data_IF_229875356170
#
_entry.id   IF_229875356170
#
_cell.length_a   1.000
_cell.length_b   1.000
_cell.length_c   1.000
_cell.angle_alpha   90.00
_cell.angle_beta   90.00
_cell.angle_gamma   90.00
#
_symmetry.space_group_name_H-M   'P 1'
#
loop_
_entity.id
_entity.type
_entity.pdbx_description
1 polymer ?
#
# COMPACT_ATOMS: atom_id res chain seq x y z
N UNK A 1 -28.19 15.13 -0.94
CA UNK A 1 -27.37 13.58 -1.13
C UNK A 1 -26.30 13.95 -1.61
N UNK A 2 -25.29 13.17 -0.66
CA UNK A 2 -23.60 13.12 -0.84
C UNK A 2 -23.39 11.79 -1.32
N UNK A 3 -22.83 11.45 -2.52
CA UNK A 3 -22.03 10.06 -2.47
C UNK A 3 -20.79 10.55 -2.65
N UNK A 4 -20.13 9.10 -1.50
CA UNK A 4 -18.65 8.93 -1.94
C UNK A 4 -18.38 7.29 -1.60
N UNK A 5 -17.07 6.97 -2.40
CA UNK A 5 -17.04 5.72 -2.67
C UNK A 5 -15.71 5.64 -1.80
N UNK A 6 -15.73 4.71 -0.86
CA UNK A 6 -14.03 4.12 0.30
C UNK A 6 -13.90 3.18 -0.81
N UNK A 7 -12.65 2.84 -0.96
CA UNK A 7 -12.01 1.97 -1.49
C UNK A 7 -10.89 1.30 -0.24
N UNK A 8 -10.49 0.10 -0.57
CA UNK A 8 -9.70 -0.83 0.67
C UNK A 8 -10.39 -1.04 1.73
N UNK A 9 -11.69 -1.22 2.28
CA UNK A 9 -12.48 -1.95 3.33
C UNK A 9 -12.48 -3.29 2.57
N UNK A 10 -12.87 -3.78 1.80
CA UNK A 10 -12.86 -5.64 1.63
C UNK A 10 -11.41 -6.42 1.28
N UNK A 11 -11.14 -7.30 1.52
CA UNK A 11 -10.09 -8.54 0.90
C UNK A 11 -10.22 -8.79 0.02
N UNK A 12 -11.33 -8.56 -0.99
CA UNK A 12 -11.83 -8.95 -2.36
C UNK A 12 -12.13 -7.53 -3.00
N UNK A 13 -11.37 -5.94 -2.42
CA UNK A 13 -10.71 -4.93 -3.06
C UNK A 13 -12.56 -4.25 -4.18
N UNK A 14 -13.82 -4.70 -3.63
CA UNK A 14 -15.19 -3.98 -3.69
C UNK A 14 -14.88 -2.77 -3.54
N UNK A 15 -15.30 -1.69 -4.20
CA UNK A 15 -15.79 -0.65 -3.54
C UNK A 15 -16.86 -0.49 -2.77
N UNK A 16 -16.74 0.26 -1.29
CA UNK A 16 -17.92 0.58 -0.68
C UNK A 16 -18.55 1.78 -1.00
N UNK A 17 -19.83 2.12 -1.29
CA UNK A 17 -20.27 3.06 -1.50
C UNK A 17 -20.93 3.63 -0.08
N UNK A 18 -20.90 4.96 0.23
CA UNK A 18 -21.87 5.36 0.93
C UNK A 18 -22.30 6.60 0.62
N UNK A 19 -23.41 6.90 1.09
CA UNK A 19 -24.45 7.88 0.45
C UNK A 19 -25.69 8.34 1.81
N UNK A 20 -25.73 9.25 1.67
CA UNK A 20 -26.35 9.90 2.46
C UNK A 20 -26.88 11.66 2.58
N UNK A 21 -27.83 12.03 3.57
CA UNK A 21 -27.89 13.53 3.82
C UNK A 21 -27.71 14.52 4.66
N UNK A 22 -27.09 15.61 4.69
CA UNK A 22 -26.82 16.44 6.26
C UNK A 22 -28.12 16.83 6.59
N UNK A 23 -28.59 17.41 7.28
CA UNK A 23 -29.16 17.94 7.97
C UNK A 23 -29.48 19.21 8.84
N UNK A 24 -29.97 20.23 8.77
CA UNK A 24 -29.86 21.56 9.27
C UNK A 24 -28.68 21.82 10.50
N UNK A 25 -28.68 20.83 11.00
CA UNK A 25 -27.60 21.16 12.04
C UNK A 25 -26.02 20.65 11.53
N UNK A 26 -26.15 20.43 10.04
CA UNK A 26 -24.80 20.04 9.68
C UNK A 26 -24.17 18.11 10.36
N UNK A 27 -25.21 17.67 10.61
CA UNK A 27 -24.84 16.20 10.83
C UNK A 27 -25.68 15.13 9.47
N UNK A 28 -24.49 14.67 9.18
CA UNK A 28 -24.49 13.32 8.15
C UNK A 28 -24.91 12.26 8.78
N UNK A 29 -26.14 12.10 8.29
CA UNK A 29 -27.13 11.07 8.27
C UNK A 29 -26.67 10.18 6.98
N UNK A 30 -26.71 8.91 7.15
CA UNK A 30 -25.94 7.95 6.29
C UNK A 30 -27.78 7.67 5.83
N UNK A 31 -27.89 7.01 4.50
CA UNK A 31 -29.26 6.70 3.91
C UNK A 31 -28.98 4.78 3.61
N UNK A 32 -27.72 4.39 3.05
CA UNK A 32 -27.34 3.45 2.67
C UNK A 32 -25.72 3.39 2.70
N UNK A 33 -25.51 2.04 2.55
CA UNK A 33 -23.99 1.58 2.10
C UNK A 33 -24.42 0.32 1.70
N UNK A 34 -23.41 0.34 0.34
CA UNK A 34 -23.36 -0.74 -0.53
C UNK A 34 -21.75 -1.26 -1.15
N UNK A 35 -21.90 -2.14 -0.97
CA UNK A 35 -20.48 -3.28 -1.86
C UNK A 35 -20.70 -2.98 -3.46
N UNK A 36 -20.48 -2.30 -4.51
CA UNK A 36 -20.22 -2.26 -6.00
C UNK A 36 -19.47 -2.83 -6.83
N UNK A 37 -19.70 -3.62 -7.75
CA UNK A 37 -18.36 -3.78 -8.52
C UNK A 37 -17.61 -3.35 -9.21
N UNK A 38 -15.98 -3.80 -9.04
CA UNK A 38 -14.87 -2.46 -9.47
C UNK A 38 -15.24 -2.12 -10.87
N UNK A 39 -16.07 -2.10 -12.10
CA UNK A 39 -16.13 -1.77 -12.88
C UNK A 39 -17.23 -0.50 -13.21
N UNK A 40 -17.88 -0.25 -11.47
CA UNK A 40 -18.54 1.64 -11.48
C UNK A 40 -19.22 1.97 -12.48
N UNK A 41 -19.57 0.87 -13.10
CA UNK A 41 -20.50 1.27 -14.57
C UNK A 41 -21.98 2.52 -14.33
N UNK A 42 -22.48 2.46 -15.17
CA UNK A 42 -23.84 3.44 -14.65
C UNK A 42 -24.99 2.58 -14.45
N UNK A 43 -24.83 1.30 -14.96
CA UNK A 43 -26.21 0.72 -14.65
C UNK A 43 -26.06 -0.19 -13.31
N UNK A 44 -24.79 0.21 -12.61
CA UNK A 44 -24.36 -0.12 -11.09
C UNK A 44 -25.15 0.81 -10.04
N UNK A 45 -24.57 1.97 -10.77
CA UNK A 45 -25.19 2.92 -9.85
C UNK A 45 -26.69 3.25 -10.34
N UNK A 46 -27.62 2.96 -11.26
CA UNK A 46 -28.86 2.69 -11.61
C UNK A 46 -29.30 1.75 -10.98
N UNK A 47 -29.15 0.99 -10.46
CA UNK A 47 -29.37 -0.61 -9.82
C UNK A 47 -29.20 0.03 -7.80
N UNK A 48 -28.29 0.70 -7.56
CA UNK A 48 -28.35 1.44 -6.08
C UNK A 48 -29.46 1.90 -5.87
N UNK A 49 -29.46 2.90 -6.80
CA UNK A 49 -30.60 4.22 -7.03
C UNK A 49 -32.29 3.98 -6.97
N UNK A 50 -31.83 2.34 -7.91
CA UNK A 50 -33.54 1.84 -7.76
C UNK A 50 -33.43 0.74 -6.46
N UNK A 51 -32.51 0.52 -5.63
CA UNK A 51 -32.14 -0.03 -4.07
C UNK A 51 -32.93 0.79 -3.28
N UNK A 52 -32.39 2.49 -3.52
CA UNK A 52 -33.38 3.54 -2.34
C UNK A 52 -35.08 3.11 -2.42
N UNK A 53 -35.82 2.77 -1.86
CA UNK A 53 -37.02 2.79 -1.91
C UNK A 53 -37.95 4.03 -1.91
N UNK A 54 -38.05 4.44 -2.93
CA UNK A 54 -38.50 5.96 -3.43
C UNK A 54 -39.47 6.52 -2.10
N UNK A 55 -40.45 5.16 -1.95
CA UNK A 55 -41.79 5.72 -0.95
C UNK A 55 -41.06 5.77 0.70
N UNK A 56 -40.27 5.17 0.62
CA UNK A 56 -39.14 5.33 1.99
C UNK A 56 -38.57 6.53 2.20
N UNK A 57 -37.68 6.88 1.08
CA UNK A 57 -36.56 8.24 0.98
C UNK A 57 -37.77 9.51 1.33
N UNK A 58 -38.78 9.24 0.16
CA UNK A 58 -39.72 10.46 0.40
C UNK A 58 -40.46 10.18 2.55
N UNK A 59 -40.78 9.32 3.06
CA UNK A 59 -41.67 9.09 4.27
C UNK A 59 -40.58 9.84 4.86
N UNK A 60 -39.29 9.61 4.84
CA UNK A 60 -38.15 9.82 5.93
C UNK A 60 -37.32 11.35 5.93
N UNK A 61 -37.25 11.06 4.45
CA UNK A 61 -36.59 12.15 4.59
C UNK A 61 -37.18 13.37 3.35
N UNK A 62 -37.81 13.42 2.96
CA UNK A 62 -38.69 14.27 2.10
C UNK A 62 -39.52 15.18 3.06
N UNK A 63 -40.39 14.22 3.89
CA UNK A 63 -41.71 14.71 4.63
C UNK A 63 -41.13 15.15 5.58
N UNK A 64 -40.45 14.15 6.47
CA UNK A 64 -40.16 14.82 8.34
C UNK A 64 -38.69 15.39 8.24
N UNK A 65 -38.10 15.33 7.50
CA UNK A 65 -36.22 16.88 7.12
C UNK A 65 -37.03 17.54 6.26
N UNK A 66 -37.69 18.48 6.07
CA UNK A 66 -37.83 19.67 5.02
C UNK A 66 -36.31 19.81 5.03
N UNK A 67 -35.60 20.74 3.85
CA UNK A 67 -34.52 21.29 3.44
C UNK A 67 -33.79 20.56 3.45
N UNK A 68 -33.69 19.40 2.84
CA UNK A 68 -32.47 18.57 2.89
C UNK A 68 -31.58 18.22 1.36
N UNK A 69 -31.65 19.80 0.87
CA UNK A 69 -31.10 20.24 -0.39
C UNK A 69 -30.17 21.30 -0.27
N UNK A 70 -29.36 21.54 -1.29
CA UNK A 70 -28.57 22.61 -0.71
C UNK A 70 -29.03 24.05 -0.69
N UNK A 71 -29.66 24.09 -1.95
CA UNK A 71 -30.30 25.59 -1.92
C UNK A 71 -31.12 25.76 -0.56
N UNK A 72 -31.36 25.07 0.09
CA UNK A 72 -32.17 25.24 1.61
C UNK A 72 -31.31 25.98 2.59
N UNK A 73 -29.87 26.08 2.12
CA UNK A 73 -28.91 26.64 3.43
C UNK A 73 -28.57 27.57 2.26
N UNK A 74 -29.13 28.83 1.50
CA UNK A 74 -27.90 29.63 1.24
C UNK A 74 -26.80 30.34 2.01
N UNK A 75 -25.89 30.72 1.14
CA UNK A 75 -24.12 31.16 2.02
C UNK A 75 -23.75 29.94 2.23
N UNK A 76 -24.13 28.84 2.55
CA UNK A 76 -23.05 27.71 3.24
C UNK A 76 -22.71 27.27 2.18
N UNK A 77 -21.08 26.80 2.63
CA UNK A 77 -20.41 26.28 1.50
C UNK A 77 -21.27 24.29 1.58
N UNK A 78 -21.10 23.97 0.81
CA UNK A 78 -21.34 22.74 0.14
C UNK A 78 -19.94 22.02 0.75
N UNK A 79 -20.23 21.22 1.52
CA UNK A 79 -18.76 20.40 1.98
C UNK A 79 -19.67 18.82 2.33
N UNK A 80 -18.16 17.93 1.66
CA UNK A 80 -18.77 16.52 2.49
C UNK A 80 -18.29 15.98 3.53
N UNK A 81 -17.29 16.90 4.15
CA UNK A 81 -16.85 17.05 5.76
C UNK A 81 -17.14 15.56 6.43
N UNK A 82 -18.71 15.98 6.66
CA UNK A 82 -19.67 14.70 7.37
C UNK A 82 -19.57 13.38 6.60
N UNK A 83 -19.45 13.54 4.94
CA UNK A 83 -19.76 12.08 4.81
C UNK A 83 -17.89 11.54 4.81
N UNK A 84 -16.50 12.10 4.56
CA UNK A 84 -15.32 11.98 4.82
C UNK A 84 -15.24 11.65 6.35
N UNK A 85 -15.68 12.50 6.98
CA UNK A 85 -15.49 12.04 8.75
C UNK A 85 -15.90 10.26 8.77
N UNK A 86 -17.56 9.99 8.58
CA UNK A 86 -17.64 8.72 8.56
C UNK A 86 -17.36 8.02 7.83
N UNK A 87 -16.43 8.15 5.97
CA UNK A 87 -15.52 7.41 5.92
C UNK A 87 -14.02 6.88 6.69
N UNK A 88 -13.83 8.40 6.98
CA UNK A 88 -12.47 7.89 8.43
C UNK A 88 -13.31 7.10 9.69
N UNK A 89 -14.31 7.19 9.73
CA UNK A 89 -14.60 6.52 11.13
C UNK A 89 -14.40 4.62 10.85
N UNK A 90 -15.44 4.30 9.25
CA UNK A 90 -15.34 3.40 8.76
C UNK A 90 -13.85 2.67 8.51
N UNK A 91 -13.50 3.21 8.14
CA UNK A 91 -11.32 3.17 7.83
C UNK A 91 -11.02 2.96 9.35
N UNK A 92 -11.23 3.55 10.08
CA UNK A 92 -10.63 3.04 11.44
C UNK A 92 -11.03 1.92 12.19
N UNK A 93 -12.35 1.86 12.01
CA UNK A 93 -12.79 0.58 13.07
C UNK A 93 -13.26 -0.88 12.37
N UNK A 94 -13.02 -0.88 10.53
CA UNK A 94 -13.41 -2.03 10.16
C UNK A 94 -12.57 -2.60 9.05
N UNK A 95 -11.36 -1.45 9.16
CA UNK A 95 -10.29 -1.89 8.36
C UNK A 95 -9.33 -2.52 8.93
N UNK A 96 -8.31 -3.20 8.94
CA UNK A 96 -7.22 -3.97 9.24
C UNK A 96 -6.35 -3.12 9.48
N UNK A 97 -6.79 -1.44 9.44
CA UNK A 97 -5.38 -0.32 9.85
C UNK A 97 -4.74 -0.35 10.58
N UNK A 98 -3.91 -1.20 11.23
CA UNK A 98 -3.48 -0.22 12.24
C UNK A 98 -2.07 1.12 12.24
N UNK A 99 -1.86 1.70 13.29
CA UNK A 99 -0.81 2.84 13.25
C UNK A 99 -0.17 2.42 13.95
N UNK A 100 1.27 1.90 13.18
CA UNK A 100 2.41 1.99 13.46
C UNK A 100 3.30 2.57 14.09
N UNK A 101 4.07 2.81 15.26
CA UNK A 101 5.08 3.41 15.19
C UNK A 101 6.07 3.97 14.45
N UNK A 102 6.85 4.80 14.23
CA UNK A 102 7.95 4.85 13.11
C UNK A 102 8.83 4.42 13.66
N UNK A 103 9.55 3.50 14.65
CA UNK A 103 10.58 2.80 14.78
C UNK A 103 10.06 1.54 14.22
N UNK A 104 8.86 1.01 14.60
CA UNK A 104 8.41 -0.24 13.57
C UNK A 104 8.18 -0.19 12.68
N UNK A 105 7.56 1.02 11.87
CA UNK A 105 7.77 0.80 10.61
C UNK A 105 9.15 1.01 9.86
N UNK A 106 10.06 1.37 10.29
CA UNK A 106 11.49 1.40 9.74
C UNK A 106 12.01 0.09 10.03
N UNK A 107 11.93 -0.65 10.77
CA UNK A 107 12.18 -1.80 10.90
C UNK A 107 11.31 -2.87 9.94
N UNK A 108 9.80 -2.61 9.92
CA UNK A 108 9.45 -3.09 8.97
C UNK A 108 9.76 -3.11 7.66
N UNK A 109 9.70 -1.88 7.01
CA UNK A 109 10.38 -1.59 5.81
C UNK A 109 11.68 -2.06 5.45
N UNK A 110 12.97 -2.04 6.55
CA UNK A 110 14.04 -2.92 6.20
C UNK A 110 13.66 -4.27 5.92
N UNK A 111 12.95 -4.56 6.87
CA UNK A 111 12.73 -6.22 6.45
C UNK A 111 11.76 -6.96 5.33
N UNK A 112 10.90 -5.84 4.85
CA UNK A 112 10.41 -5.90 3.70
C UNK A 112 11.21 -5.79 2.60
N UNK A 113 12.43 -4.87 1.92
CA UNK A 113 13.48 -4.58 1.01
C UNK A 113 14.38 -5.55 1.31
N UNK A 114 14.45 -6.32 2.65
CA UNK A 114 15.24 -7.67 2.79
C UNK A 114 14.25 -9.27 1.63
N UNK A 115 13.54 -8.64 2.07
CA UNK A 115 12.67 -9.58 1.43
C UNK A 115 12.66 -9.95 0.03
N UNK A 116 12.37 -8.35 -0.45
CA UNK A 116 12.13 -8.02 -2.16
C UNK A 116 13.62 -8.46 -2.44
N UNK A 117 14.77 -8.36 -1.76
CA UNK A 117 15.94 -8.79 -2.59
C UNK A 117 16.34 -10.01 -2.74
N UNK A 118 15.46 -10.82 -1.61
CA UNK A 118 15.65 -12.22 -1.45
C UNK A 118 15.02 -13.25 -2.34
N UNK A 119 13.78 -12.30 -2.88
CA UNK A 119 12.92 -13.05 -3.83
C UNK A 119 13.66 -12.80 -5.56
N UNK A 120 14.59 -11.52 -6.01
CA UNK A 120 15.12 -11.01 -6.84
C UNK A 120 16.40 -11.84 -7.22
N UNK A 121 17.35 -12.28 -5.90
CA UNK A 121 18.48 -12.88 -6.16
C UNK A 121 18.44 -13.95 -6.58
N UNK A 122 19.30 -14.21 -7.49
CA UNK A 122 19.74 -15.70 -8.07
C UNK A 122 20.26 -16.37 -6.59
N UNK A 123 20.03 -17.12 -6.07
CA UNK A 123 20.38 -17.97 -5.26
C UNK A 123 21.86 -18.31 -5.23
N UNK A 124 22.06 -19.08 -6.59
CA UNK A 124 23.01 -19.80 -7.05
C UNK A 124 24.52 -18.76 -6.89
N UNK A 125 24.05 -17.09 -6.59
CA UNK A 125 25.05 -15.96 -6.75
C UNK A 125 25.37 -15.90 -5.57
N UNK A 126 25.08 -16.91 -4.13
CA UNK A 126 25.36 -16.37 -3.29
C UNK A 126 26.72 -17.78 -2.90
N UNK A 127 28.19 -17.38 -3.14
CA UNK A 127 28.94 -17.90 -2.64
C UNK A 127 29.15 -18.19 -0.87
N UNK A 128 29.62 -19.30 -0.35
CA UNK A 128 30.08 -19.70 0.89
C UNK A 128 31.85 -19.49 0.67
N UNK A 129 32.23 -19.01 1.56
CA UNK A 129 33.79 -19.13 1.80
C UNK A 129 34.29 -20.19 2.81
N UNK A 130 33.34 -19.91 3.96
CA UNK A 130 33.38 -20.43 4.87
C UNK A 130 32.07 -20.69 6.10
N UNK A 131 32.20 -21.64 6.89
CA UNK A 131 31.05 -21.94 7.61
C UNK A 131 30.34 -20.50 7.92
N UNK A 132 30.58 -19.80 8.06
CA UNK A 132 29.79 -17.68 8.69
C UNK A 132 30.58 -17.17 8.00
N UNK A 133 31.39 -17.15 6.09
CA UNK A 133 31.36 -16.49 5.55
C UNK A 133 31.02 -16.53 4.16
N UNK A 134 30.36 -15.35 3.69
CA UNK A 134 29.13 -15.58 2.41
C UNK A 134 29.98 -14.39 1.53
N UNK A 135 29.69 -14.26 0.49
CA UNK A 135 29.90 -13.56 -0.41
C UNK A 135 27.83 -13.52 -1.52
N UNK A 136 27.57 -12.19 -1.21
CA UNK A 136 26.54 -11.73 -1.86
C UNK A 136 26.83 -10.96 -3.28
N UNK A 137 25.47 -10.71 -3.97
CA UNK A 137 25.68 -9.74 -5.08
C UNK A 137 25.14 -8.86 -4.25
N UNK A 138 25.29 -7.62 -5.12
CA UNK A 138 24.50 -6.32 -4.95
C UNK A 138 23.66 -6.38 -5.61
N UNK A 139 22.97 -4.82 -5.30
CA UNK A 139 22.00 -4.37 -6.10
C UNK A 139 22.42 -4.07 -7.76
N UNK A 140 23.67 -4.06 -8.40
CA UNK A 140 24.31 -3.65 -9.03
C UNK A 140 24.96 -4.90 -9.85
N UNK A 141 24.27 -5.56 -10.50
CA UNK A 141 24.46 -6.97 -11.22
C UNK A 141 25.74 -6.69 -12.22
N UNK A 142 26.79 -5.85 -12.12
CA UNK A 142 27.70 -5.95 -13.36
C UNK A 142 28.88 -6.50 -12.61
N UNK A 143 28.97 -7.11 -11.66
CA UNK A 143 30.07 -8.38 -10.95
C UNK A 143 29.14 -9.67 -10.40
N UNK A 144 29.67 -10.60 -11.17
CA UNK A 144 29.24 -12.36 -10.55
C UNK A 144 29.88 -12.33 -9.38
N UNK A 145 29.56 -12.99 -8.32
CA UNK A 145 30.12 -13.28 -7.56
C UNK A 145 31.40 -14.43 -6.81
N UNK A 146 31.13 -15.30 -8.10
CA UNK A 146 32.18 -15.96 -8.36
C UNK A 146 33.75 -14.77 -8.48
N UNK A 147 33.24 -14.28 -9.43
CA UNK A 147 34.56 -13.57 -9.89
C UNK A 147 35.26 -12.22 -9.08
N UNK A 148 34.26 -11.78 -7.99
CA UNK A 148 34.40 -11.08 -6.50
C UNK A 148 35.21 -11.93 -5.29
N UNK A 149 34.97 -13.30 -5.56
CA UNK A 149 35.55 -14.50 -4.79
C UNK A 149 37.38 -14.64 -5.36
N UNK A 150 37.03 -14.92 -6.77
CA UNK A 150 38.54 -14.94 -6.93
C UNK A 150 39.35 -13.81 -6.73
N UNK A 151 38.69 -12.67 -6.92
CA UNK A 151 39.45 -11.48 -6.66
C UNK A 151 39.59 -11.24 -5.23
N UNK A 152 38.98 -11.51 -3.92
CA UNK A 152 39.08 -11.35 -2.68
C UNK A 152 40.61 -12.52 -2.40
N UNK A 153 40.33 -13.72 -3.25
CA UNK A 153 41.60 -14.30 -2.88
C UNK A 153 43.19 -14.25 -3.55
N UNK A 154 42.80 -13.40 -4.63
CA UNK A 154 44.30 -12.61 -5.01
C UNK A 154 44.53 -11.58 -4.44
N UNK A 155 43.65 -10.71 -3.87
CA UNK A 155 44.11 -9.65 -3.11
C UNK A 155 44.81 -8.45 -4.02
N UNK A 156 44.87 -7.95 -5.42
CA UNK A 156 45.29 -7.40 -6.64
C UNK A 156 44.49 -6.60 -7.00
N UNK A 157 44.68 -5.39 -6.41
CA UNK A 157 43.99 -4.54 -6.86
C UNK A 157 44.92 -3.31 -7.24
N UNK A 158 45.00 -3.60 -8.96
CA UNK A 158 45.94 -1.80 -9.58
C UNK A 158 45.42 -0.75 -9.27
N UNK A 159 44.38 -0.28 -9.01
CA UNK A 159 43.80 1.09 -8.58
C UNK A 159 42.61 1.68 -7.16
N UNK A 160 42.87 2.43 -7.20
CA UNK A 160 41.13 2.93 -6.02
C UNK A 160 40.14 2.84 -6.96
N UNK A 161 40.00 3.10 -7.66
CA UNK A 161 38.53 2.98 -8.87
C UNK A 161 38.01 1.58 -8.62
N UNK A 162 39.11 0.88 -8.80
CA UNK A 162 39.02 -0.66 -9.13
C UNK A 162 38.53 -1.55 -7.63
N UNK A 163 39.11 -0.87 -6.76
CA UNK A 163 39.02 -1.23 -5.47
C UNK A 163 37.40 -0.82 -5.24
N UNK A 164 36.77 0.26 -5.42
CA UNK A 164 35.55 1.03 -5.48
C UNK A 164 34.79 -0.10 -5.80
N UNK A 165 35.07 -0.40 -7.20
CA UNK A 165 34.03 -1.25 -8.05
C UNK A 165 33.75 -2.25 -7.66
N UNK A 166 34.64 -2.83 -7.10
CA UNK A 166 34.73 -4.99 -6.61
C UNK A 166 33.67 -4.24 -5.28
N UNK A 167 34.25 -3.53 -4.43
CA UNK A 167 33.04 -2.89 -2.81
C UNK A 167 31.98 -3.20 -3.13
N UNK A 168 31.23 -2.38 -4.66
CA UNK A 168 30.24 -1.51 -4.70
C UNK A 168 29.57 -2.71 -4.95
N UNK A 169 30.25 -3.82 -6.22
CA UNK A 169 29.75 -5.14 -6.69
C UNK A 169 29.19 -6.55 -6.06
N UNK A 170 29.97 -6.91 -4.78
CA UNK A 170 29.16 -8.16 -3.84
C UNK A 170 30.30 -7.94 -2.51
N UNK A 171 28.93 -8.19 -1.43
CA UNK A 171 29.33 -7.83 -0.58
C UNK A 171 29.53 -8.95 0.46
N UNK A 172 30.88 -9.08 1.32
CA UNK A 172 30.61 -9.93 2.26
C UNK A 172 30.62 -10.10 3.51
N UNK A 173 29.75 -10.80 3.85
CA UNK A 173 29.02 -11.33 5.01
C UNK A 173 29.90 -12.16 5.79
N UNK A 174 29.99 -12.16 7.52
CA UNK A 174 30.38 -12.61 8.29
C UNK A 174 29.04 -12.58 9.62
N UNK A 175 28.50 -13.74 9.71
CA UNK A 175 27.52 -14.57 10.23
C UNK A 175 27.92 -15.29 11.73
N UNK A 176 29.33 -15.10 12.00
CA UNK A 176 30.10 -15.97 13.05
C UNK A 176 28.88 -16.83 14.36
N UNK A 177 28.49 -15.23 14.68
CA UNK A 177 27.71 -15.44 15.78
C UNK A 177 26.65 -15.50 16.06
N UNK A 178 25.98 -15.99 15.20
CA UNK A 178 24.07 -15.79 15.01
C UNK A 178 23.51 -15.35 15.55
N UNK A 179 23.66 -13.94 15.99
CA UNK A 179 23.43 -13.23 16.78
C UNK A 179 24.72 -11.89 16.61
N UNK A 180 23.68 -10.77 16.74
CA UNK A 180 24.81 -9.37 16.47
C UNK A 180 26.19 -9.31 17.25
N UNK A 181 27.11 -8.43 17.03
CA UNK A 181 27.22 -7.93 15.87
C UNK A 181 27.76 -9.11 14.30
N UNK A 182 26.88 -9.03 13.49
CA UNK A 182 27.17 -9.45 12.03
C UNK A 182 27.69 -8.37 11.31
N UNK A 183 28.56 -8.74 10.66
CA UNK A 183 29.48 -8.24 9.07
C UNK A 183 28.81 -8.26 8.09
N UNK A 184 28.78 -6.47 7.78
CA UNK A 184 28.29 -6.66 5.82
C UNK A 184 29.12 -5.85 5.56
N UNK A 185 29.97 -6.30 4.74
CA UNK A 185 30.80 -4.87 3.51
C UNK A 185 30.10 -3.75 3.04
N UNK A 186 28.93 -3.92 2.93
CA UNK A 186 27.84 -3.02 2.70
C UNK A 186 28.24 -1.79 3.39
N UNK A 187 27.68 -0.42 2.19
CA UNK A 187 27.23 0.74 3.28
C UNK A 187 26.43 0.55 4.43
N UNK A 188 25.60 0.01 4.49
CA UNK A 188 24.85 -0.05 5.38
C UNK A 188 25.59 -0.65 6.95
N UNK A 189 26.01 -1.83 6.31
CA UNK A 189 26.33 -3.01 7.59
C UNK A 189 27.72 -2.46 8.25
N UNK A 190 28.62 -1.19 7.29
CA UNK A 190 29.75 -1.03 8.26
C UNK A 190 29.47 -0.10 9.17
N UNK A 191 27.88 0.83 8.93
CA UNK A 191 27.71 1.85 9.44
C UNK A 191 26.77 1.45 10.62
N UNK A 192 25.59 0.08 10.57
CA UNK A 192 24.60 0.54 11.07
C UNK A 192 24.79 -1.28 11.50
N UNK A 193 25.68 -2.15 11.44
CA UNK A 193 25.43 -3.42 11.65
C UNK A 193 24.18 -4.46 11.58
N UNK A 194 23.31 -3.57 10.49
CA UNK A 194 22.40 -4.24 10.11
C UNK A 194 22.06 -3.75 8.60
N UNK A 195 21.77 -4.59 7.82
CA UNK A 195 21.66 -3.92 5.97
C UNK A 195 20.47 -5.10 5.42
N UNK A 196 20.16 -5.03 4.69
CA UNK A 196 19.33 -6.32 3.63
C UNK A 196 19.33 -6.97 3.42
N UNK A 197 20.80 -7.36 3.38
CA UNK A 197 21.80 -8.46 2.61
C UNK A 197 21.56 -9.38 4.18
N UNK A 198 22.30 -9.08 5.49
CA UNK A 198 21.96 -9.86 6.62
C UNK A 198 20.63 -10.11 6.91
N UNK A 199 19.31 -9.28 6.67
CA UNK A 199 18.53 -9.41 7.27
C UNK A 199 18.10 -10.99 6.35
N UNK A 200 18.19 -10.57 4.97
CA UNK A 200 17.42 -11.09 3.87
C UNK A 200 18.02 -13.05 4.17
N UNK A 201 19.94 -13.22 4.68
CA UNK A 201 19.95 -14.08 5.19
C UNK A 201 19.52 -15.15 6.40
N UNK A 202 18.91 -14.02 7.03
CA UNK A 202 18.47 -13.97 8.27
C UNK A 202 17.41 -14.95 8.23
N UNK A 203 16.42 -14.46 7.51
CA UNK A 203 15.22 -15.04 6.54
C UNK A 203 15.32 -16.90 6.12
N UNK A 204 16.57 -16.38 5.22
CA UNK A 204 16.79 -17.53 3.91
C UNK A 204 17.23 -19.23 5.38
N UNK A 205 17.68 -18.46 6.71
CA UNK A 205 18.14 -19.53 7.08
C UNK A 205 16.71 -19.72 8.48
N UNK A 206 15.92 -18.87 8.24
CA UNK A 206 14.84 -19.16 9.28
C UNK A 206 14.84 -18.55 10.39
N UNK A 207 16.17 -17.73 10.82
CA UNK A 207 16.23 -17.34 12.16
C UNK A 207 15.19 -15.79 12.10
N UNK A 208 15.43 -15.22 11.21
CA UNK A 208 14.22 -14.35 11.00
C UNK A 208 12.90 -14.42 10.29
N UNK A 209 11.79 -13.71 11.10
CA UNK A 209 10.69 -14.54 10.30
C UNK A 209 10.63 -13.71 9.27
N UNK A 210 10.00 -14.33 7.85
CA UNK A 210 9.52 -13.73 6.66
C UNK A 210 8.38 -12.66 7.31
N UNK A 211 8.37 -11.49 6.22
CA UNK A 211 7.07 -10.36 6.54
C UNK A 211 6.21 -11.40 5.97
N UNK A 212 4.81 -10.78 6.98
CA UNK A 212 4.10 -11.60 6.29
C UNK A 212 3.34 -9.91 5.11
N UNK A 213 3.34 -10.53 4.19
CA UNK A 213 2.94 -9.12 2.73
C UNK A 213 1.25 -8.82 2.97
N UNK A 214 1.12 -8.08 3.62
CA UNK A 214 -0.04 -7.44 4.16
C UNK A 214 -0.72 -6.94 2.69
N UNK A 215 -0.96 -7.53 2.10
CA UNK A 215 -1.64 -6.93 0.42
C UNK A 215 -0.55 -6.84 -0.34
N UNK A 216 -1.20 -6.72 -2.05
CA UNK A 216 -0.62 -5.69 -2.59
C UNK A 216 -0.82 -4.86 -2.41
N UNK A 217 0.76 -3.73 -2.67
CA UNK A 217 0.29 -2.07 -2.78
C UNK A 217 -0.57 -1.92 -4.24
N UNK A 218 -1.85 -1.50 -3.87
CA UNK A 218 -2.61 -0.98 -4.60
C UNK A 218 -2.25 0.31 -5.22
N UNK A 219 -1.61 0.31 -6.73
CA UNK A 219 -1.65 2.20 -7.64
C UNK A 219 -2.25 3.05 -6.61
N UNK A 220 -1.54 4.31 -6.43
CA UNK A 220 -1.84 5.21 -5.66
C UNK A 220 -3.17 6.18 -6.87
N UNK A 221 -4.14 6.50 -6.55
CA UNK A 221 -5.31 6.84 -7.18
C UNK A 221 -6.49 5.82 -7.02
N UNK A 222 -7.64 6.91 -7.76
CA UNK A 222 -8.90 5.64 -8.56
C UNK A 222 -8.16 5.21 -9.44
N UNK A 223 -9.09 4.30 -9.94
CA UNK A 223 -8.51 3.47 -11.27
C UNK A 223 -9.06 4.77 -12.27
N UNK A 224 -8.14 4.73 -13.26
CA UNK A 224 -8.17 5.66 -14.63
C UNK A 224 -9.26 5.15 -15.65
N UNK A 225 -9.81 4.23 -15.73
CA UNK A 225 -11.16 4.07 -16.72
C UNK A 225 -12.32 4.79 -16.03
N UNK A 226 -12.54 6.46 -16.39
CA UNK A 226 -13.46 6.65 -16.10
C UNK A 226 -14.26 6.41 -17.75
N UNK A 227 -15.41 5.47 -17.83
CA UNK A 227 -16.19 5.99 -19.01
C UNK A 227 -17.32 7.01 -18.02
N UNK A 228 -17.40 7.79 -19.10
CA UNK A 228 -18.83 8.75 -18.73
C UNK A 228 -19.82 8.15 -17.81
N UNK A 229 -19.57 8.55 -16.27
CA UNK A 229 -21.25 7.75 -15.86
C UNK A 229 -21.70 8.88 -16.17
N UNK A 230 -22.07 10.12 -16.48
CA UNK A 230 -22.54 11.05 -16.85
C UNK A 230 -23.25 11.12 -18.73
N UNK A 231 -23.67 10.30 -18.95
CA UNK A 231 -24.59 10.97 -20.39
C UNK A 231 -25.90 11.82 -19.67
N UNK A 232 -26.29 12.69 -20.08
CA UNK A 232 -27.19 13.46 -20.24
C UNK A 232 -28.32 12.77 -21.44
N UNK A 233 -29.24 12.27 -20.88
CA UNK A 233 -30.34 11.40 -21.78
C UNK A 233 -31.29 12.50 -22.15
N UNK A 234 -31.17 13.61 -22.78
CA UNK A 234 -32.43 14.30 -23.24
C UNK A 234 -33.67 13.89 -23.02
N UNK A 235 -33.88 12.25 -23.30
CA UNK A 235 -35.47 12.25 -23.41
C UNK A 235 -35.86 11.52 -22.31
N UNK A 236 -34.78 11.22 -21.04
CA UNK A 236 -35.27 11.02 -19.78
C UNK A 236 -35.97 12.26 -18.47
N UNK A 237 -35.69 13.11 -18.78
CA UNK A 237 -35.54 14.78 -17.69
C UNK A 237 -35.81 13.99 -16.48
N UNK A 238 -34.23 13.05 -15.98
CA UNK A 238 -33.99 12.51 -14.53
C UNK A 238 -32.37 13.21 -14.94
N UNK A 239 -31.93 13.97 -14.39
CA UNK A 239 -30.60 13.94 -13.49
C UNK A 239 -30.49 12.84 -12.83
N UNK A 240 -29.62 12.02 -12.74
CA UNK A 240 -29.05 10.53 -12.96
C UNK A 240 -27.60 11.61 -11.82
N UNK A 241 -27.92 11.35 -10.24
CA UNK A 241 -26.64 12.14 -9.60
C UNK A 241 -25.46 11.00 -9.40
#
# INVERSE_FOLDING_TARGET
LAIDCTYKITTNELPLVVFGTSDLHRHFRPIGVCLISTDESAETFKTLFRGIQVNYFEREWLLKLPFWYEGAAMLTPSTNNGLESKNGKIKQNYTMRQKMPISAFLQTAEHLKAFEWLQEIDKSQIAQLNPFTFVVPSNDPKINVFARVQQLNSADWQSFDEFIRWSSSGHLLNCSRFLPPWFCSCRYGLKEHSCMYAIGLMMMWGTRPVPQLIGKRREIGRPKKIKLALQYDQKTELVVF
#
